data_IF_593252365957
#
_entry.id   IF_593252365957
#
_cell.length_a   1.000
_cell.length_b   1.000
_cell.length_c   1.000
_cell.angle_alpha   90.00
_cell.angle_beta   90.00
_cell.angle_gamma   90.00
#
_symmetry.space_group_name_H-M   'P 1'
#
loop_
_entity.id
_entity.type
_entity.pdbx_description
1 polymer ?
#
# COMPACT_ATOMS: atom_id res chain seq x y z
N UNK A 1 12.53 24.06 22.32
CA UNK A 1 11.85 23.04 21.37
C UNK A 1 12.11 23.33 20.28
N UNK A 2 12.12 22.54 19.41
CA UNK A 2 12.87 22.61 17.82
C UNK A 2 11.65 22.89 17.29
N UNK A 3 11.60 24.14 16.59
CA UNK A 3 10.02 24.74 15.58
C UNK A 3 9.51 23.60 14.87
N UNK A 4 8.64 23.49 15.26
CA UNK A 4 7.21 22.47 15.11
C UNK A 4 6.62 22.57 13.39
N UNK A 5 7.10 21.50 12.62
CA UNK A 5 7.17 21.67 11.13
C UNK A 5 5.69 21.55 10.67
N UNK A 6 5.09 22.23 9.99
CA UNK A 6 3.98 21.70 9.62
C UNK A 6 3.85 21.39 8.23
N UNK A 7 3.24 19.68 8.09
CA UNK A 7 3.11 19.19 6.84
C UNK A 7 2.11 19.26 5.99
N UNK A 8 1.78 19.27 5.22
CA UNK A 8 0.21 19.04 4.25
C UNK A 8 0.39 18.11 3.31
N UNK A 9 -0.29 16.88 3.50
CA UNK A 9 -0.49 16.01 2.52
C UNK A 9 -1.72 15.97 2.32
N UNK A 10 -1.36 16.24 0.84
CA UNK A 10 -2.46 16.34 -0.67
C UNK A 10 -2.38 15.07 -1.51
N UNK A 11 -3.60 14.21 -1.08
CA UNK A 11 -4.26 12.87 -1.56
C UNK A 11 -4.99 13.05 -2.51
N UNK A 12 -4.63 13.14 -4.13
CA UNK A 12 -5.78 12.92 -4.76
C UNK A 12 -6.64 11.83 -4.62
N UNK A 13 -6.36 10.91 -4.18
CA UNK A 13 -7.07 9.30 -4.27
C UNK A 13 -8.95 9.43 -3.53
N UNK A 14 -10.09 9.23 -4.37
CA UNK A 14 -10.83 8.89 -3.64
C UNK A 14 -11.43 8.14 -2.41
N UNK A 15 -10.69 6.80 -2.71
CA UNK A 15 -10.73 5.80 -1.34
C UNK A 15 -10.01 5.73 -0.64
N UNK A 16 -9.94 5.15 0.27
CA UNK A 16 -9.09 5.23 1.60
C UNK A 16 -8.11 3.99 0.91
N UNK A 17 -7.02 4.54 0.92
CA UNK A 17 -6.23 3.65 0.45
C UNK A 17 -4.02 3.90 0.94
N UNK A 18 -3.48 3.25 0.46
CA UNK A 18 -1.48 3.15 1.03
C UNK A 18 -1.71 4.67 1.63
N UNK A 19 -1.57 5.60 0.70
CA UNK A 19 -1.25 7.37 1.35
C UNK A 19 -1.81 7.99 2.14
N UNK A 20 -3.48 7.53 2.00
CA UNK A 20 -3.88 7.60 3.09
C UNK A 20 -3.49 7.00 4.65
N UNK A 21 -3.43 5.32 4.77
CA UNK A 21 -2.97 4.79 5.74
C UNK A 21 -1.89 5.26 6.12
N UNK A 22 -1.01 5.97 5.65
CA UNK A 22 0.27 6.09 5.57
C UNK A 22 -0.16 7.35 6.47
N UNK A 23 -0.77 8.16 6.45
CA UNK A 23 -0.69 9.03 6.80
C UNK A 23 -1.19 9.52 8.50
N UNK A 24 -2.36 8.50 8.11
CA UNK A 24 -3.00 7.84 9.97
C UNK A 24 -1.89 7.39 10.49
N UNK A 25 -0.96 6.29 10.23
CA UNK A 25 0.04 5.80 10.67
C UNK A 25 0.81 6.13 11.49
N UNK A 26 1.72 7.31 10.45
CA UNK A 26 2.65 8.02 10.91
C UNK A 26 2.39 9.39 11.29
N UNK A 27 1.31 9.75 11.53
CA UNK A 27 0.90 11.27 11.99
C UNK A 27 1.30 11.19 13.71
N UNK A 28 1.17 10.49 14.66
CA UNK A 28 1.76 10.68 15.72
C UNK A 28 3.10 10.49 16.08
N UNK A 29 4.10 8.93 15.49
CA UNK A 29 5.36 9.15 15.45
C UNK A 29 5.75 9.91 15.10
N UNK A 30 5.52 10.94 13.84
CA UNK A 30 5.96 12.60 12.85
C UNK A 30 5.78 13.36 14.73
N UNK A 31 4.29 13.53 14.68
CA UNK A 31 4.42 14.89 15.93
C UNK A 31 5.44 14.73 16.72
N UNK A 32 5.59 13.24 17.17
CA UNK A 32 7.05 12.92 17.96
C UNK A 32 8.24 13.63 17.79
N UNK A 33 8.48 13.43 16.65
CA UNK A 33 9.24 14.14 16.08
C UNK A 33 9.01 15.75 15.48
N UNK A 34 8.40 16.43 15.98
CA UNK A 34 8.07 17.97 15.78
C UNK A 34 7.44 18.42 14.26
N UNK A 35 7.07 17.05 13.84
CA UNK A 35 6.33 17.11 12.39
C UNK A 35 4.46 17.37 12.60
N UNK A 36 3.85 18.36 12.73
CA UNK A 36 2.79 17.97 12.64
C UNK A 36 1.45 17.54 11.36
N UNK A 37 0.55 16.62 10.99
CA UNK A 37 0.61 16.59 9.88
C UNK A 37 -0.77 16.92 9.63
N UNK A 38 -1.47 17.51 8.59
CA UNK A 38 -2.62 17.83 8.05
C UNK A 38 -2.66 16.46 6.58
N UNK A 39 -4.09 16.84 6.57
CA UNK A 39 -4.44 15.73 5.09
C UNK A 39 -5.30 17.05 4.18
N UNK A 40 -4.92 17.10 2.91
CA UNK A 40 -6.44 17.44 2.10
C UNK A 40 -6.51 16.42 0.85
N UNK A 41 -8.52 16.24 0.82
CA UNK A 41 -8.41 15.26 -0.09
C UNK A 41 -9.69 15.75 -0.79
N UNK A 42 -10.03 15.18 -2.03
CA UNK A 42 -11.04 15.61 -2.97
C UNK A 42 -12.19 15.41 -2.14
N UNK A 43 -13.38 16.36 -2.79
CA UNK A 43 -14.84 16.42 -2.20
C UNK A 43 -15.46 14.65 -1.74
N UNK A 44 -15.35 14.15 -2.77
CA UNK A 44 -15.58 12.96 -2.81
C UNK A 44 -15.04 11.43 -2.00
N UNK A 45 -13.83 12.14 -1.51
CA UNK A 45 -13.18 10.86 -0.53
C UNK A 45 -13.35 11.43 1.11
N UNK A 46 -14.97 12.01 1.17
CA UNK A 46 -15.35 12.65 2.32
C UNK A 46 -15.46 11.17 3.21
N UNK A 47 -15.86 10.35 3.41
CA UNK A 47 -15.51 8.86 4.37
C UNK A 47 -14.13 8.34 4.34
N UNK A 48 -13.20 9.37 3.35
CA UNK A 48 -11.47 8.29 4.09
C UNK A 48 -11.14 9.74 5.05
N UNK A 49 -11.61 10.64 5.08
CA UNK A 49 -11.80 12.14 5.48
C UNK A 49 -12.08 11.99 6.81
N UNK A 50 -13.13 11.44 6.96
CA UNK A 50 -13.49 10.88 8.35
C UNK A 50 -12.72 10.08 8.82
N UNK A 51 -12.12 9.02 8.41
CA UNK A 51 -11.74 7.76 9.02
C UNK A 51 -10.40 8.66 9.84
N UNK A 52 -9.93 9.80 8.82
CA UNK A 52 -8.83 10.12 9.26
C UNK A 52 -8.91 11.02 10.21
N UNK A 53 -10.17 12.30 10.53
CA UNK A 53 -10.53 13.07 11.69
C UNK A 53 -10.76 12.04 13.21
N UNK A 54 -11.24 10.47 12.85
CA UNK A 54 -11.55 10.27 13.97
C UNK A 54 -10.19 9.14 14.26
N UNK A 55 -9.13 9.04 13.61
CA UNK A 55 -7.83 8.92 14.48
C UNK A 55 -6.99 10.31 14.65
N UNK A 56 -7.65 11.58 14.78
CA UNK A 56 -7.18 12.62 15.11
C UNK A 56 -6.15 13.35 14.34
N UNK A 57 -6.93 13.16 13.15
CA UNK A 57 -5.64 14.11 11.84
C UNK A 57 -6.22 14.95 11.42
N UNK A 58 -5.96 16.40 11.21
CA UNK A 58 -6.46 17.54 10.56
C UNK A 58 -6.65 16.71 8.94
N UNK A 59 -7.81 16.66 8.85
CA UNK A 59 -8.40 16.50 7.36
C UNK A 59 -9.51 17.28 6.52
N UNK A 60 -9.15 17.85 5.45
CA UNK A 60 -9.80 18.83 5.09
C UNK A 60 -10.24 18.06 3.59
N UNK A 61 -11.50 18.41 3.17
CA UNK A 61 -12.29 18.33 1.70
C UNK A 61 -12.31 19.76 0.84
N UNK A 62 -11.84 19.25 -0.79
CA UNK A 62 -11.95 20.34 -1.40
C UNK A 62 -12.37 20.03 -2.65
N UNK A 63 -12.68 20.82 -3.50
CA UNK A 63 -12.42 20.59 -4.85
C UNK A 63 -10.95 20.03 -5.35
N UNK A 64 -11.50 19.25 -5.80
CA UNK A 64 -9.51 18.58 -6.30
C UNK A 64 -9.67 17.62 -7.55
N UNK A 65 -9.54 18.04 -8.84
CA UNK A 65 -9.46 16.95 -9.83
C UNK A 65 -8.02 16.46 -9.71
N UNK A 66 -8.41 15.18 -10.35
CA UNK A 66 -6.91 13.97 -10.78
C UNK A 66 -7.41 13.89 -11.98
N UNK A 67 -5.63 13.68 -12.74
CA UNK A 67 -5.51 13.05 -13.71
C UNK A 67 -5.71 12.11 -13.77
N UNK A 68 -6.66 11.11 -15.03
CA UNK A 68 -6.95 10.15 -15.42
C UNK A 68 -6.48 9.69 -16.21
N UNK A 69 -5.87 8.28 -16.45
CA UNK A 69 -5.47 8.14 -17.75
C UNK A 69 -6.73 7.61 -19.14
N UNK A 70 -6.95 8.17 -19.26
CA UNK A 70 -8.15 7.65 -19.81
C UNK A 70 -8.24 9.21 -21.27
N UNK A 71 -8.74 8.34 -22.29
CA UNK A 71 -8.18 8.97 -23.50
C UNK A 71 -9.74 9.78 -24.01
N UNK A 72 -10.63 9.86 -22.88
CA UNK A 72 -12.13 10.90 -22.79
C UNK A 72 -11.64 12.41 -23.13
N UNK A 73 -11.98 13.05 -23.99
CA UNK A 73 -10.85 14.86 -24.44
C UNK A 73 -12.08 15.48 -22.85
N UNK A 74 -13.09 15.03 -22.52
CA UNK A 74 -13.72 16.24 -21.71
C UNK A 74 -13.61 16.16 -20.33
N UNK A 75 -13.12 14.57 -19.76
CA UNK A 75 -12.31 14.60 -18.19
C UNK A 75 -10.91 15.18 -18.55
N UNK A 76 -10.36 15.31 -19.78
CA UNK A 76 -9.08 16.14 -19.63
C UNK A 76 -9.19 17.42 -19.69
N UNK A 77 -10.12 17.77 -20.67
CA UNK A 77 -10.34 19.50 -20.52
C UNK A 77 -11.08 19.87 -19.05
N UNK A 78 -11.65 19.07 -18.30
CA UNK A 78 -12.12 19.23 -16.83
C UNK A 78 -10.85 19.30 -15.75
N UNK A 79 -9.68 18.18 -16.45
CA UNK A 79 -8.12 18.62 -15.23
C UNK A 79 -7.82 19.60 -15.65
N UNK A 80 -7.67 20.13 -16.92
CA UNK A 80 -7.25 21.56 -17.15
C UNK A 80 -7.77 22.63 -16.71
N UNK A 81 -8.95 22.61 -16.58
CA UNK A 81 -10.01 23.97 -16.30
C UNK A 81 -9.87 24.01 -14.95
N UNK A 82 -9.61 22.88 -14.37
CA UNK A 82 -9.55 22.68 -12.68
C UNK A 82 -8.01 23.25 -12.39
N UNK A 83 -7.03 23.03 -13.11
CA UNK A 83 -5.67 23.43 -12.56
C UNK A 83 -5.58 24.71 -11.77
N UNK A 84 -5.40 25.38 -12.38
CA UNK A 84 -5.67 27.09 -11.91
C UNK A 84 -6.14 27.04 -10.46
N UNK A 85 -7.54 27.05 -10.57
CA UNK A 85 -8.21 26.90 -9.45
C UNK A 85 -7.87 26.16 -8.45
N UNK A 86 -7.78 25.06 -8.33
CA UNK A 86 -7.37 23.72 -7.69
C UNK A 86 -6.35 24.39 -6.54
N UNK A 87 -4.92 24.89 -7.45
CA UNK A 87 -3.96 25.65 -6.84
C UNK A 87 -4.11 26.62 -6.34
N UNK A 88 -5.04 27.67 -6.60
CA UNK A 88 -5.30 28.70 -5.93
C UNK A 88 -5.90 28.46 -4.52
N UNK A 89 -6.69 27.21 -4.34
CA UNK A 89 -7.76 27.00 -3.47
C UNK A 89 -6.82 26.33 -2.47
N UNK A 90 -5.53 25.53 -3.00
CA UNK A 90 -4.66 25.00 -1.91
C UNK A 90 -3.32 25.84 -1.80
N UNK A 91 -3.21 26.94 -2.21
CA UNK A 91 -2.32 28.03 -1.89
C UNK A 91 -3.16 28.57 -0.75
N UNK A 92 -4.44 28.93 -1.02
CA UNK A 92 -5.40 29.64 0.51
C UNK A 92 -5.05 28.76 1.45
N UNK A 93 -5.37 27.07 1.60
CA UNK A 93 -5.08 26.44 2.66
C UNK A 93 -3.76 26.17 3.32
N UNK A 94 -2.89 26.40 2.39
CA UNK A 94 -1.20 26.66 2.28
C UNK A 94 -0.99 27.58 3.36
N UNK A 95 -1.24 28.75 3.72
CA UNK A 95 -1.05 30.02 4.21
C UNK A 95 -2.56 30.01 5.40
N UNK A 96 -3.42 29.28 5.33
CA UNK A 96 -4.12 29.62 6.43
C UNK A 96 -3.86 28.73 7.71
N UNK A 97 -3.18 27.80 7.45
CA UNK A 97 -2.80 26.45 7.84
C UNK A 97 -1.09 26.87 8.35
N UNK A 98 -0.48 27.65 7.91
CA UNK A 98 1.17 27.81 7.98
C UNK A 98 2.03 26.76 8.11
N UNK A 99 1.19 26.03 6.90
CA UNK A 99 2.27 24.79 5.80
C UNK A 99 3.99 25.41 5.75
N UNK A 100 4.76 23.98 6.08
CA UNK A 100 5.81 24.25 5.89
C UNK A 100 6.42 23.30 4.88
N UNK A 101 5.82 22.12 4.55
CA UNK A 101 6.18 21.20 3.43
C UNK A 101 4.65 20.96 2.84
N UNK A 102 4.76 20.67 1.80
CA UNK A 102 3.88 20.17 0.80
C UNK A 102 4.48 18.44 0.59
N UNK A 103 3.86 17.67 0.95
CA UNK A 103 3.57 16.25 0.44
C UNK A 103 2.61 15.66 -1.00
N UNK A 104 3.12 15.75 -1.81
CA UNK A 104 2.07 15.38 -2.72
C UNK A 104 2.47 13.90 -3.66
N UNK A 105 1.63 12.83 -3.45
CA UNK A 105 1.00 11.80 -3.53
C UNK A 105 1.08 11.73 -5.68
N UNK A 106 1.77 10.71 -6.13
CA UNK A 106 1.65 10.50 -7.23
C UNK A 106 2.02 11.42 -8.48
N UNK A 107 2.78 10.75 -9.63
CA UNK A 107 3.81 11.54 -10.46
C UNK A 107 2.83 12.51 -11.48
N UNK A 108 1.59 12.15 -11.42
CA UNK A 108 1.06 12.85 -11.77
C UNK A 108 -0.19 14.06 -11.76
N UNK A 109 0.09 14.13 -10.48
CA UNK A 109 -1.15 15.16 -9.49
C UNK A 109 0.17 16.83 -9.08
N UNK A 110 -0.02 17.57 -10.49
CA UNK A 110 1.21 18.60 -9.59
C UNK A 110 0.66 19.50 -8.75
N UNK A 111 -0.76 19.72 -8.49
CA UNK A 111 -1.57 21.10 -7.99
C UNK A 111 -0.74 21.16 -6.58
N UNK A 112 -0.13 20.22 -6.02
CA UNK A 112 -0.11 20.84 -4.38
C UNK A 112 1.39 21.26 -4.75
N UNK A 113 2.32 21.06 -5.45
CA UNK A 113 3.56 20.81 -5.58
C UNK A 113 3.76 22.52 -6.20
N UNK A 114 2.64 22.77 -7.45
CA UNK A 114 2.49 24.11 -8.03
C UNK A 114 2.16 25.44 -7.03
N UNK A 115 1.13 24.94 -5.75
CA UNK A 115 0.51 25.53 -4.96
C UNK A 115 1.56 25.56 -3.86
N UNK A 116 2.59 24.98 -3.29
CA UNK A 116 3.48 24.87 -2.60
C UNK A 116 4.79 25.63 -3.42
N UNK A 117 5.04 25.87 -4.48
CA UNK A 117 5.58 26.52 -5.40
C UNK A 117 5.84 28.28 -5.13
N UNK A 118 4.38 28.27 -5.42
CA UNK A 118 3.61 29.77 -5.57
C UNK A 118 3.33 30.65 -4.31
N UNK A 119 3.46 30.01 -3.17
CA UNK A 119 3.49 29.95 -1.42
C UNK A 119 4.95 30.12 -0.77
N UNK A 120 5.83 29.20 -1.77
CA UNK A 120 7.19 29.49 -1.41
C UNK A 120 7.68 28.73 -0.35
N UNK A 121 6.87 27.68 0.02
CA UNK A 121 7.02 26.64 1.09
C UNK A 121 7.60 24.73 0.46
N UNK A 122 8.26 24.36 1.25
CA UNK A 122 8.86 22.80 0.31
C UNK A 122 8.30 21.88 -0.04
N UNK A 123 8.12 21.63 -1.13
CA UNK A 123 7.67 20.75 -1.95
C UNK A 123 8.73 19.09 -1.48
N UNK A 124 7.65 17.98 -0.98
CA UNK A 124 8.20 16.47 -0.79
C UNK A 124 6.96 15.50 -1.98
N UNK A 125 7.46 15.01 -2.90
CA UNK A 125 6.66 14.32 -3.98
C UNK A 125 7.12 13.10 -3.68
N UNK A 126 6.22 11.79 -3.46
CA UNK A 126 5.87 10.84 -2.84
C UNK A 126 5.66 9.80 -4.86
N UNK A 127 6.37 9.33 -4.54
CA UNK A 127 6.30 8.35 -5.83
C UNK A 127 5.36 7.14 -5.43
N UNK A 128 4.42 6.70 -5.63
CA UNK A 128 3.59 4.99 -4.75
C UNK A 128 3.14 4.16 -5.88
N UNK A 129 2.98 4.86 -7.17
CA UNK A 129 2.19 3.98 -8.15
C UNK A 129 3.14 3.78 -9.38
N UNK A 130 3.01 2.25 -10.03
CA UNK A 130 3.89 1.92 -11.08
C UNK A 130 2.81 2.06 -12.47
N UNK A 131 1.28 2.25 -12.12
CA UNK A 131 -0.07 1.99 -13.15
C UNK A 131 -0.18 2.92 -14.24
N UNK A 132 0.97 4.31 -13.90
CA UNK A 132 0.98 5.51 -15.00
C UNK A 132 1.36 5.16 -16.27
N UNK A 133 0.96 4.74 -17.21
CA UNK A 133 1.31 4.77 -18.42
C UNK A 133 2.97 5.25 -18.80
N UNK A 134 3.85 4.75 -19.04
CA UNK A 134 5.58 4.63 -19.29
C UNK A 134 4.96 6.42 -20.05
N UNK A 135 4.73 6.47 -20.90
CA UNK A 135 4.67 7.60 -21.90
C UNK A 135 4.39 8.97 -20.96
N UNK A 136 2.91 8.93 -19.94
CA UNK A 136 2.55 9.79 -19.10
C UNK A 136 3.90 10.11 -17.96
N UNK A 137 4.53 9.04 -17.84
CA UNK A 137 5.66 9.12 -16.65
C UNK A 137 6.69 10.04 -17.41
N UNK A 138 6.95 9.60 -18.46
CA UNK A 138 8.32 10.91 -19.13
C UNK A 138 8.01 11.91 -19.01
N UNK A 139 6.42 12.39 -19.25
CA UNK A 139 6.05 13.57 -19.14
C UNK A 139 6.16 14.21 -17.99
N UNK A 140 5.95 13.65 -16.79
CA UNK A 140 5.59 14.50 -15.98
C UNK A 140 6.98 14.15 -15.16
N UNK A 141 7.86 13.56 -15.12
CA UNK A 141 9.46 13.21 -13.87
C UNK A 141 10.11 14.71 -14.51
N UNK A 142 9.96 15.53 -15.60
CA UNK A 142 10.94 16.54 -15.24
C UNK A 142 10.37 17.36 -14.62
N UNK A 143 8.73 17.57 -14.70
CA UNK A 143 8.30 18.38 -13.25
C UNK A 143 8.28 17.83 -11.71
N UNK A 144 8.31 17.07 -12.04
CA UNK A 144 8.44 15.99 -10.75
C UNK A 144 10.01 16.52 -10.13
N UNK A 145 11.16 16.34 -11.19
CA UNK A 145 12.30 16.57 -10.72
C UNK A 145 12.87 18.17 -10.65
N UNK A 146 12.30 19.16 -11.27
CA UNK A 146 12.26 20.35 -11.15
C UNK A 146 11.75 21.45 -10.05
N UNK A 147 10.24 20.48 -9.61
CA UNK A 147 9.46 21.05 -8.13
C UNK A 147 9.71 20.71 -7.14
N UNK A 148 10.33 19.40 -7.24
CA UNK A 148 10.54 18.70 -5.82
C UNK A 148 11.83 19.27 -5.04
N UNK A 149 11.83 19.47 -3.78
CA UNK A 149 13.10 19.29 -2.60
C UNK A 149 13.30 18.18 -2.43
N UNK A 150 12.40 17.27 -2.04
CA UNK A 150 12.72 16.07 -1.64
C UNK A 150 11.71 15.06 -2.66
N UNK A 151 12.27 13.74 -2.87
CA UNK A 151 11.26 12.89 -3.65
C UNK A 151 11.57 11.49 -2.67
N UNK A 152 10.50 10.99 -2.66
CA UNK A 152 10.37 9.42 -1.34
C UNK A 152 9.60 8.74 -2.27
N UNK A 153 10.06 7.46 -2.42
CA UNK A 153 9.64 6.09 -3.10
C UNK A 153 9.69 5.05 -2.11
N UNK A 154 8.73 4.50 -2.75
CA UNK A 154 8.25 2.89 -1.92
C UNK A 154 8.94 2.05 -2.31
N UNK A 155 10.28 1.53 -1.99
CA UNK A 155 11.52 0.57 -2.22
C UNK A 155 12.48 1.06 -3.54
N UNK A 156 12.92 0.40 -3.34
CA UNK A 156 13.97 1.15 -4.39
C UNK A 156 13.61 0.73 -6.05
N UNK A 157 12.39 -0.15 -6.51
CA UNK A 157 11.94 -0.58 -7.52
C UNK A 157 11.25 0.66 -8.58
N UNK A 158 10.44 0.89 -7.25
CA UNK A 158 9.52 2.01 -7.68
C UNK A 158 10.65 3.00 -8.29
N UNK A 159 11.45 3.64 -7.15
CA UNK A 159 12.64 4.63 -7.97
C UNK A 159 12.76 4.15 -9.41
N UNK A 160 13.70 3.01 -9.51
CA UNK A 160 13.56 2.85 -11.17
C UNK A 160 12.40 2.56 -12.40
N UNK A 161 11.17 1.99 -11.87
CA UNK A 161 9.80 2.91 -12.74
C UNK A 161 9.94 3.78 -13.35
N UNK A 162 10.79 4.80 -12.72
CA UNK A 162 10.44 6.02 -13.12
C UNK A 162 11.51 7.03 -13.56
N UNK A 163 11.38 7.02 -15.32
CA UNK A 163 12.32 7.67 -15.51
C UNK A 163 12.38 9.20 -15.84
N UNK A 164 14.49 8.66 -15.68
CA UNK A 164 15.07 10.34 -15.06
C UNK A 164 14.98 10.65 -13.43
N UNK A 165 14.51 9.61 -12.36
CA UNK A 165 14.55 9.49 -11.15
C UNK A 165 16.12 9.61 -10.69
N UNK A 166 16.52 9.86 -11.39
CA UNK A 166 18.36 9.08 -11.39
C UNK A 166 19.12 10.83 -10.71
N UNK A 167 17.90 11.51 -11.65
CA UNK A 167 18.92 12.95 -11.95
C UNK A 167 18.35 13.58 -10.28
N UNK A 168 17.56 12.99 -9.51
CA UNK A 168 17.04 13.48 -8.11
C UNK A 168 18.74 13.31 -7.25
N UNK A 169 19.32 12.62 -7.12
CA UNK A 169 20.65 12.28 -6.53
C UNK A 169 20.12 12.15 -5.21
N UNK A 170 20.86 12.71 -3.90
CA UNK A 170 20.59 12.76 -2.69
C UNK A 170 18.73 13.21 -2.58
N UNK A 171 18.28 13.62 -3.59
CA UNK A 171 16.82 14.33 -2.96
C UNK A 171 16.28 13.16 -2.87
N UNK A 172 16.57 11.89 -4.04
CA UNK A 172 15.51 10.53 -3.85
C UNK A 172 15.88 9.84 -2.51
N UNK A 173 15.02 9.55 -1.81
CA UNK A 173 15.01 9.00 -0.70
C UNK A 173 13.87 7.89 -0.67
N UNK A 174 14.53 6.52 -0.44
CA UNK A 174 13.65 5.29 -0.12
C UNK A 174 13.22 5.18 1.42
N UNK A 175 11.87 5.09 1.20
CA UNK A 175 10.85 4.99 2.47
C UNK A 175 10.12 3.61 1.27
N UNK A 176 9.39 2.94 3.07
CA UNK A 176 8.78 1.99 3.01
C UNK A 176 6.97 2.02 3.54
N UNK A 177 6.59 1.05 3.01
CA UNK A 177 4.96 1.76 3.50
C UNK A 177 4.88 1.07 5.57
N UNK A 178 4.35 1.92 6.29
CA UNK A 178 3.96 1.40 7.78
C UNK A 178 3.47 0.16 7.51
N UNK A 179 4.01 -0.45 9.00
CA UNK A 179 2.91 -1.58 9.37
C UNK A 179 2.83 -1.36 11.14
N UNK A 180 1.69 -1.40 11.25
CA UNK A 180 0.89 -0.88 12.75
C UNK A 180 1.09 -2.40 13.48
N UNK A 181 2.48 -2.72 13.95
CA UNK A 181 3.26 -3.93 15.02
C UNK A 181 1.86 -3.79 16.18
N UNK A 182 1.45 -2.91 17.11
CA UNK A 182 0.40 -3.58 17.90
C UNK A 182 -0.93 -4.04 17.55
N UNK A 183 -1.27 -3.68 15.98
CA UNK A 183 -2.80 -4.32 15.67
C UNK A 183 -1.99 -5.60 15.12
N UNK A 184 -0.93 -5.79 14.07
CA UNK A 184 -0.54 -6.99 13.86
C UNK A 184 1.12 -7.34 14.44
N UNK A 185 0.57 -8.43 15.43
CA UNK A 185 1.46 -8.85 16.33
C UNK A 185 0.75 -10.54 16.38
N UNK A 186 1.45 -11.79 16.42
CA UNK A 186 1.34 -12.86 17.22
C UNK A 186 0.22 -12.88 18.18
N UNK A 187 -1.43 -13.34 18.34
CA UNK A 187 -1.91 -13.36 19.84
C UNK A 187 -2.52 -14.53 19.62
N UNK A 188 -2.22 -15.37 20.78
CA UNK A 188 -3.35 -17.07 20.72
C UNK A 188 -4.45 -16.76 20.86
N UNK A 189 -4.84 -16.02 21.91
CA UNK A 189 -6.54 -15.87 22.40
C UNK A 189 -7.12 -15.38 20.59
N UNK A 190 -6.60 -14.44 20.40
CA UNK A 190 -7.05 -13.67 18.67
C UNK A 190 -7.36 -15.04 17.78
N UNK A 191 -6.00 -15.83 17.61
CA UNK A 191 -6.09 -16.58 16.26
C UNK A 191 -7.26 -17.71 16.91
N UNK A 192 -7.60 -18.00 18.11
CA UNK A 192 -8.79 -19.00 18.55
C UNK A 192 -9.52 -18.38 18.11
N UNK A 193 -9.81 -17.34 18.29
CA UNK A 193 -11.13 -16.32 17.94
C UNK A 193 -11.45 -16.25 16.61
N UNK A 194 -10.38 -15.43 15.74
CA UNK A 194 -10.23 -15.48 14.16
C UNK A 194 -10.90 -16.94 13.51
N UNK A 195 -10.16 -17.87 14.05
CA UNK A 195 -10.20 -19.57 13.61
C UNK A 195 -11.65 -19.78 13.39
N UNK A 196 -12.53 -19.33 14.39
CA UNK A 196 -13.70 -19.59 14.64
C UNK A 196 -15.02 -18.76 14.08
N UNK A 197 -14.58 -17.55 14.03
CA UNK A 197 -14.96 -16.90 13.13
C UNK A 197 -14.72 -16.89 11.72
N UNK A 198 -13.81 -17.55 11.14
CA UNK A 198 -13.72 -17.75 9.55
C UNK A 198 -14.11 -19.31 9.53
N UNK A 199 -14.64 -19.93 10.53
CA UNK A 199 -15.37 -21.31 10.26
C UNK A 199 -14.21 -22.24 9.80
N UNK A 200 -12.93 -22.16 10.74
CA UNK A 200 -12.42 -23.31 10.64
C UNK A 200 -11.85 -24.02 11.72
N UNK A 201 -12.78 -25.15 11.83
CA UNK A 201 -12.49 -26.33 13.03
C UNK A 201 -11.06 -27.01 13.23
N UNK A 202 -11.03 -26.95 14.18
CA UNK A 202 -9.48 -27.67 14.83
C UNK A 202 -8.03 -27.21 14.06
N UNK A 203 -7.31 -27.81 13.90
CA UNK A 203 -5.93 -27.38 13.35
C UNK A 203 -6.05 -27.68 11.98
N UNK A 204 -7.25 -27.60 11.28
CA UNK A 204 -7.09 -27.41 9.92
C UNK A 204 -6.13 -26.32 9.39
N UNK A 205 -5.05 -26.51 8.14
CA UNK A 205 -4.31 -25.38 7.72
C UNK A 205 -5.27 -24.54 6.94
N UNK A 206 -5.12 -23.29 7.02
CA UNK A 206 -5.73 -22.28 7.31
C UNK A 206 -4.63 -21.23 6.15
N UNK A 207 -4.97 -20.85 4.72
CA UNK A 207 -4.46 -20.42 3.27
C UNK A 207 -4.92 -18.86 3.33
N UNK A 208 -4.34 -18.14 3.57
CA UNK A 208 -5.42 -16.70 3.12
C UNK A 208 -4.45 -15.71 2.22
N UNK A 209 -5.31 -15.07 1.73
CA UNK A 209 -4.80 -13.55 1.12
C UNK A 209 -5.59 -12.56 1.23
N UNK A 210 -5.18 -10.93 1.26
CA UNK A 210 -5.65 -9.82 0.99
C UNK A 210 -5.59 -9.28 0.13
N UNK A 211 -6.83 -9.11 -0.59
CA UNK A 211 -7.19 -8.04 -1.61
C UNK A 211 -8.21 -7.62 -2.37
N UNK A 212 -8.29 -6.60 -3.87
CA UNK A 212 -9.48 -6.31 -4.38
C UNK A 212 -9.85 -7.45 -5.31
N UNK A 213 -10.56 -7.67 -5.28
CA UNK A 213 -11.43 -8.76 -6.37
C UNK A 213 -11.42 -8.19 -7.59
N UNK A 214 -10.07 -8.16 -8.46
CA UNK A 214 -9.93 -7.72 -9.71
C UNK A 214 -8.74 -8.73 -9.93
N UNK A 215 -8.55 -9.10 -11.78
CA UNK A 215 -7.49 -9.57 -12.61
C UNK A 215 -6.49 -9.63 -12.15
N UNK A 216 -6.02 -8.09 -11.94
CA UNK A 216 -4.19 -7.79 -10.98
C UNK A 216 -3.83 -9.06 -9.98
N UNK A 217 -4.79 -8.73 -8.90
CA UNK A 217 -4.75 -9.77 -7.79
C UNK A 217 -4.29 -11.07 -8.30
N UNK A 218 -4.33 -11.83 -9.24
CA UNK A 218 -4.68 -12.86 -9.52
C UNK A 218 -5.02 -14.08 -8.09
N UNK A 219 -6.46 -13.92 -8.02
CA UNK A 219 -6.94 -14.81 -7.46
C UNK A 219 -7.44 -16.38 -8.04
N UNK A 220 -7.16 -16.14 -9.20
CA UNK A 220 -7.89 -17.34 -10.12
C UNK A 220 -6.74 -18.24 -10.05
N UNK A 221 -5.20 -18.19 -9.47
CA UNK A 221 -4.31 -18.86 -9.88
C UNK A 221 -4.19 -19.25 -8.48
N UNK A 222 -4.68 -18.62 -7.28
CA UNK A 222 -5.08 -19.41 -5.98
C UNK A 222 -5.79 -20.11 -6.19
N UNK A 223 -6.64 -20.01 -6.63
CA UNK A 223 -7.86 -20.67 -6.90
C UNK A 223 -7.45 -22.17 -7.71
N UNK A 224 -6.46 -22.17 -8.56
CA UNK A 224 -6.49 -23.55 -9.57
C UNK A 224 -5.04 -23.86 -8.65
N UNK A 225 -4.40 -23.40 -7.66
CA UNK A 225 -3.44 -24.15 -6.67
C UNK A 225 -4.21 -24.70 -5.40
N UNK A 226 -5.12 -24.09 -5.29
CA UNK A 226 -5.91 -24.72 -4.35
C UNK A 226 -6.67 -26.11 -4.16
N UNK A 227 -7.49 -26.35 -5.73
CA UNK A 227 -7.68 -27.72 -6.48
C UNK A 227 -6.33 -28.97 -6.33
N UNK A 228 -4.97 -28.43 -6.62
CA UNK A 228 -3.90 -29.03 -6.51
C UNK A 228 -3.76 -29.34 -5.19
N UNK A 229 -3.31 -28.40 -4.52
CA UNK A 229 -3.18 -28.78 -2.97
C UNK A 229 -4.54 -29.11 -2.13
N UNK A 230 -5.90 -28.95 -2.45
CA UNK A 230 -6.75 -30.17 -1.77
C UNK A 230 -6.49 -31.40 -2.09
N UNK A 231 -6.49 -32.11 -3.70
CA UNK A 231 -6.13 -33.38 -3.63
C UNK A 231 -5.30 -34.00 -3.16
N UNK A 232 -4.33 -33.37 -2.39
CA UNK A 232 -2.86 -34.00 -1.29
C UNK A 232 -3.54 -33.75 0.11
N UNK A 233 -3.79 -32.94 0.63
CA UNK A 233 -4.23 -32.29 1.62
C UNK A 233 -6.00 -31.75 2.05
N UNK A 234 -6.88 -32.71 1.74
CA UNK A 234 -8.45 -32.22 1.81
C UNK A 234 -8.42 -31.32 3.25
N UNK A 235 -7.96 -31.33 4.04
CA UNK A 235 -8.30 -30.45 5.70
C UNK A 235 -7.66 -28.84 5.27
N UNK A 236 -7.09 -28.98 4.00
CA UNK A 236 -5.92 -27.40 4.03
C UNK A 236 -7.90 -26.37 3.85
N UNK A 237 -8.13 -25.53 4.36
CA UNK A 237 -9.00 -24.10 4.21
C UNK A 237 -8.29 -22.87 3.46
N UNK A 238 -8.97 -22.56 2.75
CA UNK A 238 -8.66 -21.40 1.51
C UNK A 238 -9.26 -19.92 1.57
N UNK A 239 -9.07 -18.95 2.14
CA UNK A 239 -10.14 -17.54 2.48
C UNK A 239 -9.23 -16.58 2.10
N UNK A 240 -9.93 -15.81 1.00
CA UNK A 240 -9.81 -14.69 0.61
C UNK A 240 -10.94 -13.33 0.96
N UNK A 241 -9.89 -12.59 1.43
CA UNK A 241 -10.68 -11.26 1.76
C UNK A 241 -10.36 -9.90 1.09
N UNK A 242 -11.30 -9.51 0.17
CA UNK A 242 -11.19 -8.63 -0.50
C UNK A 242 -12.83 -7.78 -1.12
N UNK A 243 -12.29 -6.64 -1.13
CA UNK A 243 -13.84 -6.19 -1.54
C UNK A 243 -13.78 -6.48 -3.35
N UNK A 244 -15.10 -6.16 -4.19
CA UNK A 244 -15.04 -5.94 -5.35
C UNK A 244 -15.73 -5.23 -5.30
N UNK A 245 -15.06 -4.06 -6.69
CA UNK A 245 -15.82 -3.06 -7.13
C UNK A 245 -16.67 -3.15 -8.35
N UNK A 246 -18.09 -2.76 -8.01
CA UNK A 246 -19.10 -2.34 -9.42
C UNK A 246 -17.98 -2.46 -10.97
N UNK A 247 -17.04 -2.11 -11.22
CA UNK A 247 -16.40 -2.45 -12.39
C UNK A 247 -15.83 -3.69 -12.48
N UNK A 248 -15.84 -4.63 -11.37
CA UNK A 248 -14.90 -5.65 -11.18
C UNK A 248 -16.29 -6.84 -10.61
N UNK A 249 -17.20 -6.65 -10.87
CA UNK A 249 -18.21 -7.81 -10.23
C UNK A 249 -18.39 -8.93 -11.06
N UNK A 250 -18.32 -9.41 -12.48
CA UNK A 250 -18.12 -9.72 -13.53
C UNK A 250 -16.83 -11.09 -13.02
N UNK A 251 -15.82 -10.53 -12.57
CA UNK A 251 -14.79 -10.97 -11.97
C UNK A 251 -14.91 -11.80 -10.98
N UNK A 252 -15.58 -11.03 -9.94
CA UNK A 252 -15.75 -11.68 -8.94
C UNK A 252 -16.81 -13.05 -8.91
N UNK A 253 -17.62 -13.47 -10.15
CA UNK A 253 -18.33 -13.83 -10.21
C UNK A 253 -18.13 -15.04 -11.07
N UNK A 254 -17.10 -14.60 -11.79
CA UNK A 254 -16.45 -15.74 -12.44
C UNK A 254 -15.50 -16.43 -11.67
N UNK A 255 -14.89 -15.90 -10.40
CA UNK A 255 -14.27 -16.67 -9.09
C UNK A 255 -14.80 -17.87 -8.66
N UNK A 256 -16.22 -17.44 -8.69
CA UNK A 256 -16.98 -18.09 -7.96
C UNK A 256 -17.23 -19.16 -8.22
N UNK A 257 -17.69 -18.69 -9.86
CA UNK A 257 -18.07 -19.86 -10.97
C UNK A 257 -16.89 -21.13 -10.71
N UNK A 258 -15.81 -20.42 -10.72
CA UNK A 258 -14.57 -21.34 -11.11
C UNK A 258 -14.01 -22.34 -9.53
N UNK A 259 -14.37 -21.88 -8.63
CA UNK A 259 -14.45 -22.57 -6.99
C UNK A 259 -15.32 -23.76 -7.22
N UNK A 260 -16.99 -23.59 -8.01
CA UNK A 260 -17.60 -24.63 -7.80
C UNK A 260 -17.63 -25.24 -9.29
N UNK A 261 -17.12 -24.93 -10.18
CA UNK A 261 -16.44 -26.31 -11.34
C UNK A 261 -15.16 -26.87 -10.52
N UNK A 262 -14.57 -26.55 -9.72
CA UNK A 262 -13.52 -27.46 -9.53
C UNK A 262 -14.16 -28.31 -8.40
N UNK A 263 -15.23 -28.33 -7.36
CA UNK A 263 -15.81 -28.58 -6.68
C UNK A 263 -14.97 -28.56 -5.16
N UNK A 264 -14.39 -26.63 -4.81
CA UNK A 264 -13.74 -26.36 -3.99
C UNK A 264 -14.50 -25.44 -3.19
N UNK A 265 -16.19 -25.70 -2.94
CA UNK A 265 -17.25 -24.40 -2.21
C UNK A 265 -17.20 -24.93 -1.02
N UNK A 266 -16.68 -26.42 -0.08
CA UNK A 266 -16.76 -26.03 1.33
C UNK A 266 -15.04 -26.19 1.71
N UNK A 267 -14.05 -25.69 0.62
CA UNK A 267 -12.64 -25.77 1.69
C UNK A 267 -12.51 -24.19 1.19
N UNK A 268 -13.04 -23.81 -0.03
CA UNK A 268 -12.64 -21.90 -0.54
C UNK A 268 -13.91 -21.06 -0.50
N UNK A 269 -13.03 -20.08 0.70
CA UNK A 269 -14.10 -19.07 0.83
C UNK A 269 -13.66 -17.44 0.35
N UNK A 270 -15.19 -17.10 -0.32
CA UNK A 270 -14.97 -14.85 -0.06
C UNK A 270 -14.87 -14.36 1.14
N UNK A 271 -14.57 -14.02 2.09
CA UNK A 271 -14.74 -12.81 3.21
C UNK A 271 -15.52 -11.87 2.72
N UNK A 272 -16.60 -11.51 3.24
CA UNK A 272 -17.25 -9.81 3.62
C UNK A 272 -15.93 -9.08 3.80
N UNK A 273 -15.73 -8.06 2.64
CA UNK A 273 -14.63 -6.94 2.74
C UNK A 273 -15.07 -5.85 4.19
N UNK A 274 -15.71 -5.81 4.78
CA UNK A 274 -16.16 -5.31 5.95
C UNK A 274 -15.54 -6.05 7.41
N UNK A 275 -14.55 -7.10 6.98
CA UNK A 275 -14.45 -8.16 8.04
C UNK A 275 -12.58 -7.50 8.32
N UNK A 276 -12.20 -7.33 9.35
CA UNK A 276 -10.75 -6.87 9.49
C UNK A 276 -10.22 -7.45 9.12
N UNK A 277 -9.12 -7.12 8.59
CA UNK A 277 -7.56 -7.87 8.17
C UNK A 277 -6.74 -8.25 8.96
N UNK A 278 -6.85 -7.69 10.08
CA UNK A 278 -5.99 -8.56 11.24
C UNK A 278 -6.48 -9.54 12.02
N UNK A 279 -7.87 -9.74 11.78
CA UNK A 279 -8.27 -10.87 12.14
C UNK A 279 -8.58 -12.01 11.46
N UNK A 280 -8.65 -11.98 10.15
CA UNK A 280 -7.48 -12.94 9.03
C UNK A 280 -6.58 -13.53 9.24
N UNK A 281 -5.30 -12.22 9.42
CA UNK A 281 -3.84 -12.39 9.65
C UNK A 281 -3.81 -13.34 10.82
N UNK A 282 -4.73 -13.47 12.25
CA UNK A 282 -4.62 -13.80 13.31
C UNK A 282 -4.70 -15.25 13.05
N UNK A 283 -6.06 -15.64 12.13
CA UNK A 283 -6.07 -17.31 11.77
C UNK A 283 -5.58 -17.91 11.14
N UNK A 284 -4.76 -17.72 10.13
CA UNK A 284 -3.59 -17.79 9.37
C UNK A 284 -2.62 -18.65 9.85
N UNK A 285 -2.14 -19.41 8.79
CA UNK A 285 -1.02 -20.46 8.91
C UNK A 285 0.11 -20.18 8.25
N UNK A 286 -0.67 -20.11 6.49
CA UNK A 286 0.14 -19.28 5.44
C UNK A 286 -0.56 -17.95 4.81
N UNK A 287 0.17 -16.84 4.46
CA UNK A 287 -0.47 -15.71 3.79
C UNK A 287 0.36 -16.25 2.15
N UNK A 288 -0.59 -16.07 1.38
CA UNK A 288 -0.29 -16.10 0.31
C UNK A 288 -0.85 -14.55 -0.59
N UNK A 289 0.01 -14.46 -1.76
CA UNK A 289 -0.08 -13.69 -2.70
C UNK A 289 0.31 -13.39 -3.69
N UNK A 290 -0.79 -13.36 -5.04
CA UNK A 290 -0.82 -13.82 -5.93
C UNK A 290 -0.70 -12.96 -7.19
N UNK A 291 0.04 -11.89 -6.25
CA UNK A 291 -0.69 -10.88 -8.07
C UNK A 291 0.33 -11.00 -9.27
N UNK A 292 -0.27 -10.22 -10.65
CA UNK A 292 0.10 -10.28 -11.66
C UNK A 292 1.21 -9.73 -11.93
N UNK A 293 1.74 -9.46 -13.44
CA UNK A 293 3.21 -8.37 -13.59
C UNK A 293 2.47 -6.84 -13.79
N UNK A 294 3.34 -6.37 -12.86
CA UNK A 294 2.75 -5.19 -12.97
C UNK A 294 1.87 -4.35 -12.37
N UNK A 295 1.06 -5.39 -11.51
CA UNK A 295 0.03 -4.84 -10.62
C UNK A 295 0.54 -4.30 -8.68
N UNK A 296 1.91 -4.51 -8.36
CA UNK A 296 2.06 -4.23 -7.61
C UNK A 296 3.29 -3.06 -7.39
N UNK A 297 3.16 -1.89 -6.44
CA UNK A 297 3.73 -0.83 -5.67
C UNK A 297 4.55 -1.86 -5.09
N UNK A 298 4.28 -1.58 -3.68
CA UNK A 298 4.96 -2.40 -2.78
C UNK A 298 3.64 -2.90 -1.73
N UNK A 299 3.30 -4.28 -1.74
CA UNK A 299 2.08 -4.72 -1.00
C UNK A 299 2.20 -4.92 0.76
N UNK A 300 1.39 -3.67 1.07
CA UNK A 300 1.54 -3.49 3.14
C UNK A 300 0.70 -5.20 3.30
N UNK A 301 0.00 -5.83 2.56
CA UNK A 301 -0.66 -7.27 3.15
C UNK A 301 0.58 -8.40 3.35
N UNK A 302 1.55 -7.44 2.84
CA UNK A 302 2.85 -9.01 3.02
C UNK A 302 3.53 -8.31 4.70
N UNK A 303 3.95 -7.31 4.47
CA UNK A 303 4.33 -6.71 5.82
C UNK A 303 3.37 -6.78 7.09
N UNK A 304 1.73 -6.70 6.68
CA UNK A 304 0.83 -7.40 8.28
C UNK A 304 1.22 -8.95 8.16
N UNK A 305 1.03 -9.33 7.11
CA UNK A 305 1.17 -11.46 7.83
C UNK A 305 2.30 -11.19 8.20
N UNK A 306 4.18 -11.06 7.98
CA UNK A 306 5.02 -10.84 8.53
C UNK A 306 4.79 -10.14 9.74
N UNK A 307 4.76 -9.34 10.06
CA UNK A 307 4.03 -8.28 11.57
C UNK A 307 3.33 -9.65 12.17
N UNK A 308 2.20 -10.45 11.87
CA UNK A 308 1.89 -11.56 12.54
C UNK A 308 2.82 -12.94 12.63
N UNK A 309 3.71 -12.62 11.96
CA UNK A 309 4.68 -14.12 12.04
C UNK A 309 4.41 -15.10 11.40
N UNK A 310 3.50 -14.76 9.65
CA UNK A 310 3.18 -15.49 9.20
C UNK A 310 4.10 -15.99 7.93
N UNK A 311 4.36 -17.08 7.39
CA UNK A 311 5.07 -17.62 6.85
C UNK A 311 4.36 -17.08 5.21
N UNK A 312 5.08 -16.08 4.14
CA UNK A 312 4.90 -15.67 3.10
C UNK A 312 5.01 -16.17 1.95
N UNK A 313 3.97 -16.89 1.09
CA UNK A 313 4.42 -16.98 -0.07
C UNK A 313 4.23 -15.79 -1.52
N UNK A 314 4.98 -15.45 -2.13
CA UNK A 314 4.39 -13.82 -3.04
C UNK A 314 4.79 -14.55 -4.33
N UNK A 315 4.08 -14.01 -5.35
CA UNK A 315 4.45 -13.77 -6.55
C UNK A 315 5.52 -12.70 -6.62
N UNK A 316 6.64 -13.53 -7.60
CA UNK A 316 7.61 -12.05 -7.54
C UNK A 316 7.62 -11.25 -8.96
N UNK A 317 6.68 -9.79 -8.42
CA UNK A 317 6.39 -8.58 -9.08
C UNK A 317 6.50 -7.56 -8.64
N UNK A 318 6.99 -6.55 -9.04
CA UNK A 318 6.96 -5.31 -8.28
C UNK A 318 8.16 -5.20 -7.27
N UNK A 319 8.19 -4.28 -6.34
CA UNK A 319 9.21 -4.47 -5.02
C UNK A 319 8.64 -5.72 -4.11
N UNK A 320 8.09 -6.70 -4.00
CA UNK A 320 7.97 -7.86 -3.84
C UNK A 320 9.49 -8.35 -2.84
N UNK A 321 10.13 -8.75 -4.41
CA UNK A 321 11.76 -8.84 -3.52
C UNK A 321 12.71 -8.11 -2.40
N UNK A 322 11.63 -6.56 -2.51
CA UNK A 322 12.08 -6.31 -1.39
C UNK A 322 11.75 -6.35 0.13
N UNK A 323 10.62 -7.01 0.01
CA UNK A 323 9.80 -7.38 1.01
C UNK A 323 10.05 -8.95 1.88
N UNK A 324 10.17 -9.99 0.80
CA UNK A 324 10.37 -11.06 0.97
C UNK A 324 11.51 -11.51 0.58
N UNK A 325 12.67 -12.09 2.07
CA UNK A 325 13.72 -12.36 1.43
C UNK A 325 13.49 -14.01 1.23
N UNK A 326 13.80 -14.37 0.18
CA UNK A 326 13.25 -15.90 -0.52
C UNK A 326 14.05 -16.87 0.67
N UNK A 327 13.36 -17.92 1.15
CA UNK A 327 13.99 -18.84 1.80
C UNK A 327 14.36 -18.34 3.22
N UNK A 328 14.32 -17.47 3.77
CA UNK A 328 14.46 -16.92 4.88
C UNK A 328 13.19 -16.18 5.58
N UNK A 329 12.95 -15.58 4.56
CA UNK A 329 11.26 -14.48 5.17
C UNK A 329 9.99 -15.23 4.41
N UNK A 330 9.72 -16.02 3.59
CA UNK A 330 9.23 -16.73 2.60
C UNK A 330 9.59 -17.26 1.21
N UNK A 331 8.69 -17.72 0.62
CA UNK A 331 8.50 -18.66 -0.98
C UNK A 331 8.60 -17.41 -1.86
N UNK A 332 9.47 -17.35 -2.60
CA UNK A 332 8.86 -16.41 -4.09
C UNK A 332 8.60 -17.20 -5.55
N UNK A 333 7.40 -17.15 -5.73
CA UNK A 333 6.95 -18.09 -6.84
C UNK A 333 6.74 -17.36 -8.28
N UNK A 334 7.25 -17.66 -9.33
CA UNK A 334 6.72 -17.03 -10.80
C UNK A 334 5.11 -16.69 -10.77
N UNK A 335 4.97 -15.35 -11.02
CA UNK A 335 3.64 -14.65 -11.56
C UNK A 335 2.70 -15.80 -12.38
N UNK A 336 1.39 -16.12 -12.43
CA UNK A 336 0.50 -16.98 -13.41
C UNK A 336 1.19 -18.79 -13.16
N UNK A 337 2.04 -18.75 -12.29
CA UNK A 337 1.96 -20.28 -12.23
C UNK A 337 1.57 -20.77 -10.80
N UNK A 338 0.55 -21.45 -10.86
CA UNK A 338 -0.63 -21.92 -9.92
C UNK A 338 0.30 -23.11 -9.48
N UNK A 339 0.96 -23.89 -9.96
CA UNK A 339 1.95 -25.19 -10.24
C UNK A 339 3.09 -25.15 -9.37
N UNK A 340 3.90 -23.97 -9.03
CA UNK A 340 4.35 -23.51 -8.06
C UNK A 340 3.88 -23.11 -6.95
N UNK A 341 3.23 -22.09 -7.10
CA UNK A 341 2.29 -22.17 -5.60
C UNK A 341 1.85 -23.38 -5.11
N UNK A 342 1.04 -24.26 -5.54
CA UNK A 342 0.71 -24.80 -4.89
C UNK A 342 1.98 -25.96 -4.05
N UNK A 343 2.88 -26.22 -5.26
CA UNK A 343 4.11 -26.91 -4.78
C UNK A 343 4.49 -26.18 -3.27
N UNK A 344 5.28 -24.99 -2.92
CA UNK A 344 5.27 -23.96 -2.11
C UNK A 344 4.19 -24.32 -1.14
N UNK A 345 3.25 -24.13 -1.10
CA UNK A 345 2.12 -24.37 -0.26
C UNK A 345 2.24 -25.65 0.54
N UNK A 346 2.28 -26.68 -0.05
CA UNK A 346 2.47 -27.99 0.35
C UNK A 346 3.90 -28.05 0.90
N UNK A 347 4.78 -27.48 0.58
CA UNK A 347 6.46 -27.17 1.30
C UNK A 347 6.21 -26.91 2.34
N UNK A 348 5.64 -25.72 2.23
CA UNK A 348 5.21 -25.41 3.95
C UNK A 348 4.36 -25.86 4.95
N UNK A 349 3.24 -26.54 4.22
CA UNK A 349 1.95 -27.84 5.32
C UNK A 349 2.85 -28.90 5.45
N UNK A 350 4.27 -29.53 5.04
CA UNK A 350 5.00 -30.34 5.07
C UNK A 350 5.79 -30.43 6.16
N UNK A 351 6.63 -28.62 6.54
CA UNK A 351 7.69 -28.80 7.12
C UNK A 351 7.16 -27.44 8.08
N UNK A 352 6.53 -27.77 9.33
CA UNK A 352 5.95 -26.83 10.66
C UNK A 352 6.82 -25.78 10.48
N UNK A 353 8.57 -27.21 11.14
CA UNK A 353 9.58 -25.86 11.63
C UNK A 353 9.66 -24.72 10.76
N UNK A 354 9.67 -25.34 9.58
CA UNK A 354 10.25 -24.29 8.61
C UNK A 354 9.44 -22.75 8.08
N UNK A 355 7.84 -23.48 7.96
CA UNK A 355 7.46 -22.58 7.89
C UNK A 355 7.14 -21.20 9.22
N UNK A 356 7.31 -21.85 10.59
CA UNK A 356 7.45 -20.87 11.46
C UNK A 356 8.73 -20.57 11.84
N UNK A 357 9.82 -20.74 11.07
CA UNK A 357 11.09 -19.88 11.13
C UNK A 357 11.35 -18.83 10.31
N UNK A 358 10.74 -18.85 9.06
CA UNK A 358 10.16 -17.87 7.79
C UNK A 358 9.29 -17.19 8.85
N UNK A 359 8.23 -17.42 8.85
CA UNK A 359 7.20 -16.10 9.94
C UNK A 359 7.57 -15.76 11.13
N UNK A 360 8.93 -16.23 11.61
CA UNK A 360 9.50 -15.53 13.19
C UNK A 360 10.92 -14.31 12.58
N UNK A 361 11.59 -14.75 11.46
CA UNK A 361 12.26 -14.45 10.65
C UNK A 361 11.58 -13.17 10.03
N UNK A 362 10.20 -13.08 9.41
CA UNK A 362 9.70 -12.35 8.62
C UNK A 362 9.12 -11.14 9.68
N UNK A 363 8.51 -11.89 11.02
CA UNK A 363 8.10 -10.51 12.01
C UNK A 363 9.77 -10.08 12.02
N UNK A 364 11.04 -10.33 12.93
CA UNK A 364 11.72 -9.93 13.19
C UNK A 364 12.22 -8.57 12.13
N UNK A 365 12.14 -9.38 10.53
CA UNK A 365 12.32 -8.04 9.86
C UNK A 365 11.20 -6.69 9.74
N UNK A 366 10.20 -7.35 9.76
CA UNK A 366 8.39 -6.29 9.62
C UNK A 366 8.89 -5.36 10.84
N UNK A 367 9.81 -5.89 11.81
CA UNK A 367 9.82 -4.47 12.87
C UNK A 367 11.07 -3.86 12.91
N UNK A 368 12.16 -4.61 12.12
CA UNK A 368 13.34 -3.70 12.43
C UNK A 368 13.28 -2.83 11.22
N UNK A 369 12.61 -3.34 10.13
CA UNK A 369 13.12 -2.56 8.51
C UNK A 369 11.57 -1.34 8.71
N UNK A 370 10.35 -2.12 8.72
CA UNK A 370 9.20 -1.54 8.31
C UNK A 370 8.52 -1.37 9.38
N UNK A 371 8.87 -1.21 10.46
CA UNK A 371 8.15 -0.81 11.75
C UNK A 371 7.80 1.01 11.73
N UNK A 372 6.62 1.43 12.62
CA UNK A 372 6.35 3.07 12.66
C UNK A 372 7.47 4.28 12.80
N UNK A 373 8.33 3.57 14.13
CA UNK A 373 9.06 4.08 14.79
C UNK A 373 9.79 5.00 13.70
N UNK A 374 10.76 3.64 12.79
CA UNK A 374 11.82 3.79 11.91
C UNK A 374 11.74 4.60 10.61
N UNK A 375 10.15 4.22 10.08
CA UNK A 375 9.60 4.72 9.19
C UNK A 375 9.51 6.14 9.32
N UNK A 376 9.31 6.90 10.69
CA UNK A 376 8.99 7.99 11.03
C UNK A 376 10.10 9.31 11.01
N UNK A 377 11.35 8.28 11.66
CA UNK A 377 13.21 9.17 11.44
C UNK A 377 13.18 8.82 9.79
N UNK A 378 13.03 8.40 8.92
CA UNK A 378 13.58 7.74 7.52
C UNK A 378 12.36 9.42 6.89
N UNK A 379 10.87 9.73 7.23
CA UNK A 379 10.14 10.64 6.40
C UNK A 379 10.71 12.02 7.38
N UNK A 380 10.91 12.06 8.56
CA UNK A 380 11.51 13.29 9.44
C UNK A 380 12.70 13.47 8.36
N UNK A 381 13.23 12.61 8.42
CA UNK A 381 15.07 12.92 7.52
C UNK A 381 14.67 13.88 6.41
N UNK A 382 13.29 12.87 5.69
CA UNK A 382 13.25 13.28 3.89
C UNK A 382 12.39 14.76 4.30
N UNK A 383 12.22 15.25 5.17
CA UNK A 383 11.28 16.45 5.58
C UNK A 383 12.25 17.09 6.05
N UNK A 384 12.82 17.38 6.42
CA UNK A 384 14.68 18.41 6.58
C UNK A 384 15.35 18.54 5.32
N UNK A 385 15.54 17.34 5.19
CA UNK A 385 16.49 17.82 3.49
C UNK A 385 15.80 18.24 2.70
N UNK A 386 14.04 18.43 2.56
CA UNK A 386 13.27 19.42 1.78
C UNK A 386 13.46 20.60 2.25
N UNK A 387 13.54 21.09 3.34
CA UNK A 387 13.49 22.32 4.01
C UNK A 387 15.07 23.01 3.83
N UNK A 388 15.56 21.92 3.82
CA UNK A 388 16.95 22.68 3.57
C UNK A 388 17.46 22.68 2.53
N UNK A 389 16.91 22.08 1.31
CA UNK A 389 17.37 22.57 -0.18
C UNK A 389 17.00 23.12 -0.52
N UNK A 390 14.99 23.32 -0.05
CA UNK A 390 14.47 24.75 -0.05
C UNK A 390 15.30 26.38 -0.01
N UNK A 391 15.82 26.27 1.46
CA UNK A 391 16.58 27.47 1.77
C UNK A 391 17.49 27.92 1.04
N UNK A 392 18.58 26.68 0.41
CA UNK A 392 19.02 26.71 -0.18
C UNK A 392 19.26 27.22 -2.30
N UNK A 393 18.22 27.17 -1.69
CA UNK A 393 17.06 27.30 -3.33
C UNK A 393 17.37 28.76 -3.79
N UNK A 394 17.08 29.60 -2.25
CA UNK A 394 16.42 31.06 -2.29
C UNK A 394 17.26 32.20 -1.72
N UNK A 395 18.25 31.24 -1.74
CA UNK A 395 19.75 32.14 -1.35
C UNK A 395 20.79 31.92 -2.90
#
# INVERSE_FOLDING_TARGET
MEPQVRLLSVIHGPAFGGAHNQARCLAGPLSERGVDTAVVVPLEAEPAASRLRDAGIDAVTTPLQRLRATPDPRTQARFAAALVPDVRRLGKLIRRLEIDIVQVHGATNPHGALAARREGVAVVWQLLDTRAPLTLRRVAMPLVVRLSDAVTTWGVELARVHPGAERLGARLITVYPPVEESRFQPDPDRRAHARSQLGIEGEAPLIGTVGVLNPQKGHKDLVRAAEMVHRLRPDARFRVLGASSPAHGAYEQRLREEVRERGLEEVFGFLDPRREVDLLMQGLDLFVMTSAPRSEGMPTAILEAMACAKPVIATDVGAVRELVDAGTTGLLVRPEAPKELAAGILELLSDPDRARRFGSNGRRRARAEFGLERLADLHAGAYKNALEHQRSRRS
#
